data_IF_463171270609
#
_entry.id   IF_463171270609
#
_cell.length_a   1.000
_cell.length_b   1.000
_cell.length_c   1.000
_cell.angle_alpha   90.00
_cell.angle_beta   90.00
_cell.angle_gamma   90.00
#
_symmetry.space_group_name_H-M   'P 1'
#
loop_
_entity.id
_entity.type
_entity.pdbx_description
1 polymer ?
#
# COMPACT_ATOMS: atom_id res chain seq x y z
N UNK A 1 17.27 -5.93 -4.95
CA UNK A 1 16.57 -5.65 -5.07
C UNK A 1 15.24 -6.23 -5.35
N UNK A 2 14.12 -6.49 -4.37
CA UNK A 2 12.30 -6.46 -4.50
C UNK A 2 11.86 -5.94 -3.73
N UNK A 3 10.33 -5.82 -4.13
CA UNK A 3 9.38 -5.14 -3.79
C UNK A 3 8.24 -6.19 -3.48
N UNK A 4 6.94 -6.16 -2.68
CA UNK A 4 5.93 -6.92 -2.39
C UNK A 4 4.83 -5.93 -1.99
N UNK A 5 3.86 -6.00 -2.57
CA UNK A 5 2.49 -5.60 -2.05
C UNK A 5 1.47 -6.14 -1.63
N UNK A 6 1.45 -6.52 -0.23
CA UNK A 6 0.77 -7.38 0.65
C UNK A 6 -0.59 -6.63 1.31
N UNK A 7 -1.53 -7.41 0.66
CA UNK A 7 -3.20 -7.06 1.47
C UNK A 7 -3.17 -7.46 2.56
N UNK A 8 -2.33 -8.70 2.99
CA UNK A 8 -3.05 -9.22 4.42
C UNK A 8 -4.10 -9.80 4.33
N UNK A 9 -4.44 -10.39 5.57
CA UNK A 9 -5.37 -11.22 5.31
C UNK A 9 -6.70 -10.59 5.24
N UNK A 10 -7.58 -11.29 4.22
CA UNK A 10 -9.03 -10.98 3.98
C UNK A 10 -9.92 -11.14 4.69
N UNK A 11 -10.20 -12.10 6.14
CA UNK A 11 -10.76 -11.96 7.08
C UNK A 11 -10.90 -11.71 8.37
N UNK A 12 -9.57 -10.57 8.64
CA UNK A 12 -9.94 -9.75 10.02
C UNK A 12 -8.44 -9.23 9.85
N UNK A 13 -8.05 -8.06 10.98
CA UNK A 13 -6.93 -7.40 11.12
C UNK A 13 -5.54 -8.27 11.24
N UNK A 14 -4.32 -7.99 10.62
CA UNK A 14 -3.51 -8.80 11.17
C UNK A 14 -2.01 -7.45 10.28
N UNK A 15 -1.25 -7.80 11.06
CA UNK A 15 0.32 -6.46 10.23
C UNK A 15 1.19 -6.83 9.57
N UNK A 16 0.99 -7.90 9.06
CA UNK A 16 1.60 -8.43 7.85
C UNK A 16 1.38 -7.97 6.76
N UNK A 17 1.11 -6.53 6.77
CA UNK A 17 0.32 -5.91 5.61
C UNK A 17 1.24 -4.64 5.29
N UNK A 18 0.73 -4.12 3.80
CA UNK A 18 1.41 -2.98 3.20
C UNK A 18 2.77 -3.64 2.31
N UNK A 19 3.68 -2.58 2.23
CA UNK A 19 4.68 -2.50 1.48
C UNK A 19 6.02 -3.37 1.80
N UNK A 20 6.33 -4.24 1.74
CA UNK A 20 8.06 -4.68 1.63
C UNK A 20 8.79 -4.79 0.83
N UNK A 21 10.25 -4.56 1.14
CA UNK A 21 11.36 -4.01 1.10
C UNK A 21 12.84 -5.49 0.98
N UNK A 22 13.16 -6.32 0.26
CA UNK A 22 14.43 -6.91 0.34
C UNK A 22 15.49 -6.65 -0.68
N UNK A 23 16.78 -6.27 0.05
CA UNK A 23 17.63 -6.43 -0.64
C UNK A 23 18.54 -7.15 -0.84
N UNK A 24 18.58 -8.68 -0.54
CA UNK A 24 18.87 -9.37 -0.83
C UNK A 24 18.22 -10.74 -2.12
N UNK A 25 17.25 -10.23 -2.12
CA UNK A 25 16.55 -10.88 -3.27
C UNK A 25 15.52 -11.56 -2.50
N UNK A 26 15.29 -11.64 -1.44
CA UNK A 26 13.97 -12.16 -0.99
C UNK A 26 14.05 -13.35 0.50
N UNK A 27 15.18 -12.86 1.22
CA UNK A 27 15.66 -13.76 2.29
C UNK A 27 15.84 -12.96 3.76
N UNK A 28 15.13 -11.68 3.39
CA UNK A 28 15.17 -11.03 4.62
C UNK A 28 13.83 -9.61 4.29
N UNK A 29 13.27 -9.53 5.13
CA UNK A 29 12.18 -8.08 4.61
C UNK A 29 12.12 -7.36 5.38
N UNK A 30 12.20 -5.84 5.05
CA UNK A 30 11.76 -5.14 5.48
C UNK A 30 10.47 -4.20 5.18
N UNK A 31 9.83 -3.59 6.74
CA UNK A 31 8.29 -3.45 5.91
C UNK A 31 8.59 -1.96 6.28
N UNK A 32 8.37 -0.87 4.79
CA UNK A 32 8.88 0.14 4.66
C UNK A 32 7.63 0.81 4.27
N UNK A 33 6.23 0.19 4.13
CA UNK A 33 4.82 1.07 4.12
C UNK A 33 3.86 0.51 4.65
N UNK A 34 3.17 0.93 5.95
CA UNK A 34 2.20 0.38 6.64
C UNK A 34 1.13 1.46 6.97
N UNK A 35 0.16 1.48 6.86
CA UNK A 35 -0.91 2.32 7.61
C UNK A 35 -1.44 1.71 8.70
N UNK A 36 -2.37 0.30 8.87
CA UNK A 36 -2.41 -0.03 10.09
C UNK A 36 -2.96 -1.34 9.58
N UNK A 37 -3.18 -1.90 10.82
CA UNK A 37 -3.21 -3.77 10.89
C UNK A 37 -4.90 -4.06 9.69
N UNK A 38 -5.50 -2.88 9.38
CA UNK A 38 -6.62 -2.90 8.30
C UNK A 38 -6.41 -2.87 6.81
N UNK A 39 -5.54 -2.27 6.67
CA UNK A 39 -5.12 -1.26 5.20
C UNK A 39 -4.14 -2.30 4.96
N UNK A 40 -3.88 -2.74 3.40
CA UNK A 40 -2.84 -3.44 2.92
C UNK A 40 -2.72 -2.65 1.75
N UNK A 41 -1.27 -3.40 1.17
CA UNK A 41 -1.14 -2.53 -0.44
C UNK A 41 -1.80 -3.72 -1.45
N UNK A 42 -2.51 -3.30 -2.59
CA UNK A 42 -2.84 -3.86 -3.55
C UNK A 42 -1.78 -3.93 -4.89
N UNK A 43 -1.29 -2.93 -5.20
CA UNK A 43 -0.37 -2.46 -6.75
C UNK A 43 0.75 -1.82 -5.72
N UNK A 44 1.76 -1.93 -6.14
CA UNK A 44 2.98 -1.16 -6.62
C UNK A 44 3.74 -0.86 -7.74
N UNK A 45 3.46 0.19 -7.98
CA UNK A 45 4.23 0.26 -9.75
C UNK A 45 5.67 1.32 -9.29
N UNK A 46 6.55 1.20 -10.57
CA UNK A 46 7.40 1.96 -10.10
C UNK A 46 8.20 2.48 -11.84
N UNK A 47 8.97 3.44 -11.18
CA UNK A 47 9.46 4.06 -12.52
C UNK A 47 10.60 4.15 -13.09
N UNK A 48 10.64 3.39 -14.26
CA UNK A 48 11.25 2.29 -15.28
C UNK A 48 12.68 3.68 -15.17
N UNK A 49 12.30 4.41 -14.90
CA UNK A 49 13.88 5.55 -15.46
C UNK A 49 14.38 5.82 -14.38
N UNK A 50 13.60 5.78 -12.77
CA UNK A 50 14.36 6.06 -11.28
C UNK A 50 13.25 5.40 -10.85
N UNK A 51 13.70 4.06 -10.70
CA UNK A 51 13.37 2.74 -9.61
C UNK A 51 13.48 3.30 -7.94
N UNK A 52 14.03 4.70 -7.91
CA UNK A 52 13.57 5.04 -6.52
C UNK A 52 12.05 5.62 -6.33
N UNK A 53 11.24 6.26 -7.56
CA UNK A 53 10.12 6.43 -7.48
C UNK A 53 9.14 5.70 -7.56
N UNK A 54 7.88 5.49 -6.11
CA UNK A 54 7.43 4.70 -6.50
C UNK A 54 5.95 4.71 -6.17
N UNK A 55 4.61 4.42 -6.79
CA UNK A 55 3.49 4.62 -5.98
C UNK A 55 2.87 3.15 -5.62
N UNK A 56 2.52 3.35 -4.54
CA UNK A 56 1.73 2.16 -4.06
C UNK A 56 0.09 2.57 -3.90
N UNK A 57 -0.50 1.54 -3.95
CA UNK A 57 -2.68 1.68 -3.84
C UNK A 57 -2.45 0.70 -2.37
N UNK A 58 -2.87 1.33 -1.67
CA UNK A 58 -3.53 1.14 0.06
C UNK A 58 -4.90 1.14 -0.11
N UNK A 59 -5.41 -0.21 0.35
CA UNK A 59 -6.70 -0.37 0.33
C UNK A 59 -7.06 -0.96 1.71
N UNK A 60 -8.56 -0.29 2.17
CA UNK A 60 -8.64 -0.58 3.52
C UNK A 60 -9.87 -1.81 3.04
N UNK A 61 -9.90 -3.21 3.27
CA UNK A 61 -10.85 -4.16 3.00
C UNK A 61 -11.05 -4.95 4.08
N UNK A 62 -12.09 -5.65 4.43
CA UNK A 62 -12.16 -6.91 5.52
C UNK A 62 -13.13 -7.95 4.75
N UNK A 63 -13.51 -8.85 4.53
CA UNK A 63 -14.42 -9.88 4.07
C UNK A 63 -14.69 -10.52 5.10
N UNK A 64 -16.19 -10.53 5.11
CA UNK A 64 -17.12 -11.40 6.00
C UNK A 64 -17.95 -12.79 5.40
N UNK A 65 -18.37 -13.36 5.85
CA UNK A 65 -19.12 -14.66 5.11
C UNK A 65 -20.25 -14.01 4.02
N UNK A 66 -20.76 -12.81 4.44
CA UNK A 66 -22.21 -12.43 3.62
C UNK A 66 -21.81 -10.69 3.44
N UNK A 67 -21.00 -10.22 3.45
CA UNK A 67 -20.48 -8.85 2.95
C UNK A 67 -18.78 -8.61 2.62
N UNK A 68 -19.00 -8.05 2.02
CA UNK A 68 -17.33 -6.89 1.70
C UNK A 68 -17.06 -5.48 2.64
N UNK A 69 -16.72 -5.18 3.29
CA UNK A 69 -16.20 -3.73 3.84
C UNK A 69 -15.03 -3.54 2.88
N UNK A 70 -15.61 -2.22 2.53
CA UNK A 70 -14.48 -1.67 1.15
C UNK A 70 -14.30 -0.58 1.25
N UNK A 71 -13.08 0.22 1.57
CA UNK A 71 -12.96 1.71 0.95
C UNK A 71 -13.05 2.48 1.89
N UNK A 72 -12.60 2.23 3.36
CA UNK A 72 -12.39 2.75 4.38
C UNK A 72 -11.38 4.32 4.06
N UNK A 73 -11.40 5.08 5.41
CA UNK A 73 -10.61 6.44 5.20
C UNK A 73 -9.51 6.52 4.98
N UNK A 74 -8.78 5.37 5.27
CA UNK A 74 -7.28 5.07 5.14
C UNK A 74 -7.01 4.30 3.81
N UNK A 75 -7.84 4.38 3.01
CA UNK A 75 -7.51 3.91 1.73
C UNK A 75 -6.99 4.59 0.95
N UNK A 76 -5.49 4.88 -0.02
CA UNK A 76 -5.07 6.01 -0.26
C UNK A 76 -4.15 5.37 -1.59
N UNK A 77 -3.72 6.61 -2.16
CA UNK A 77 -2.42 5.89 -3.21
C UNK A 77 -1.20 7.39 -2.02
N UNK A 78 -0.08 6.25 -1.81
CA UNK A 78 1.24 6.76 -1.53
C UNK A 78 2.27 7.14 -2.73
N UNK A 79 3.19 7.84 -2.65
CA UNK A 79 4.33 8.16 -3.26
C UNK A 79 5.39 7.90 -2.23
N UNK A 80 6.82 7.34 -2.67
CA UNK A 80 7.66 7.47 -2.09
C UNK A 80 8.95 8.22 -3.68
N UNK A 81 9.75 8.44 -3.05
CA UNK A 81 10.80 9.28 -4.17
C UNK A 81 12.21 8.93 -3.80
N UNK A 82 12.05 8.02 -2.76
CA UNK A 82 13.65 7.25 -1.93
C UNK A 82 13.91 6.03 -1.87
N UNK A 83 13.50 5.20 -2.73
CA UNK A 83 13.07 3.98 -2.97
C UNK A 83 12.31 3.11 -1.86
N UNK A 84 11.31 4.15 -0.78
CA UNK A 84 10.27 3.31 -0.07
C UNK A 84 11.05 3.87 1.22
N UNK A 85 11.89 4.71 1.46
CA UNK A 85 12.41 5.33 2.96
C UNK A 85 11.27 6.03 3.33
N UNK A 86 10.80 6.94 2.66
CA UNK A 86 9.71 7.96 2.95
C UNK A 86 8.44 7.42 2.02
N UNK A 87 7.59 7.81 2.89
CA UNK A 87 6.56 7.59 1.95
C UNK A 87 5.18 8.68 1.97
N UNK A 88 4.41 9.55 1.05
CA UNK A 88 3.69 10.77 0.88
C UNK A 88 2.74 10.23 0.61
N UNK A 89 1.59 10.41 1.47
CA UNK A 89 -0.42 10.11 1.41
C UNK A 89 -0.45 11.36 -0.22
N UNK A 90 -0.96 11.02 -1.68
CA UNK A 90 -1.29 11.83 -2.93
C UNK A 90 -2.59 12.00 -3.20
N UNK A 91 -3.26 11.09 -1.85
CA UNK A 91 -4.74 10.98 -2.61
C UNK A 91 -5.48 12.26 -2.66
N UNK A 92 -5.31 13.09 -1.91
CA UNK A 92 -6.02 14.53 -2.13
C UNK A 92 -5.52 15.86 -3.10
N UNK A 93 -3.87 15.00 -3.73
CA UNK A 93 -3.29 16.03 -4.39
C UNK A 93 -3.81 16.27 -5.30
N UNK A 94 -4.15 17.77 -5.75
CA UNK A 94 -4.71 18.15 -7.39
C UNK A 94 -3.99 17.38 -8.34
N UNK A 95 -5.02 16.70 -8.84
CA UNK A 95 -5.14 16.01 -10.60
C UNK A 95 -5.60 14.70 -10.34
N UNK A 96 -5.53 14.19 -8.95
CA UNK A 96 -6.02 13.19 -9.33
C UNK A 96 -7.89 13.31 -8.62
N UNK A 97 -8.61 11.93 -9.11
CA UNK A 97 -10.26 12.17 -8.90
C UNK A 97 -10.50 11.93 -7.49
N UNK A 98 -11.19 13.28 -6.99
CA UNK A 98 -11.61 13.63 -5.43
C UNK A 98 -12.38 12.24 -5.18
N UNK A 99 -11.96 11.77 -4.24
CA UNK A 99 -13.11 11.15 -3.21
C UNK A 99 -14.47 11.43 -2.87
N UNK A 100 -15.31 11.27 -4.03
CA UNK A 100 -16.71 12.04 -3.80
C UNK A 100 -17.63 10.96 -3.24
N UNK A 101 -17.17 10.00 -1.96
CA UNK A 101 -17.57 9.07 -1.06
C UNK A 101 -18.20 9.81 0.06
N UNK A 102 -19.99 10.35 0.02
CA UNK A 102 -20.90 10.79 0.55
C UNK A 102 -21.17 9.83 1.30
#
# INVERSE_FOLDING_TARGET
>A
MVYVAALGHAFGPNDERGVFRSSDGGENWEKVLFVSNKTGAVDLSMDTNNPRIMMASMYQVQRSFWTIESGGEETGIYITRDGGDNWENISENTGLPNSDIK
#
